data_IF_868550502830
#
_entry.id   IF_868550502830
#
_cell.length_a   1.000
_cell.length_b   1.000
_cell.length_c   1.000
_cell.angle_alpha   90.00
_cell.angle_beta   90.00
_cell.angle_gamma   90.00
#
_symmetry.space_group_name_H-M   'P 1'
#
loop_
_entity.id
_entity.type
_entity.pdbx_description
1 polymer ?
#
# COMPACT_ATOMS: atom_id res chain seq x y z
N UNK A 1 -27.36 -36.00 29.32
CA UNK A 1 -27.28 -36.02 30.48
C UNK A 1 -27.50 -37.25 31.03
N UNK A 2 -27.37 -38.54 30.51
CA UNK A 2 -27.72 -39.70 31.49
C UNK A 2 -26.33 -40.35 32.33
N UNK A 3 -25.69 -39.76 32.07
CA UNK A 3 -23.94 -39.92 32.59
C UNK A 3 -23.57 -39.86 33.79
N UNK A 4 -24.09 -38.78 34.72
CA UNK A 4 -24.22 -38.15 35.94
C UNK A 4 -25.36 -39.10 37.00
N UNK A 5 -25.91 -39.72 36.84
CA UNK A 5 -26.75 -40.94 37.51
C UNK A 5 -26.06 -42.32 37.52
N UNK A 6 -25.05 -42.24 36.93
CA UNK A 6 -24.33 -43.73 36.53
C UNK A 6 -23.02 -43.70 37.51
N UNK A 7 -22.88 -44.79 38.22
CA UNK A 7 -21.76 -45.27 39.20
C UNK A 7 -20.39 -45.13 38.22
N UNK A 8 -19.49 -44.75 38.53
CA UNK A 8 -18.52 -44.49 38.00
C UNK A 8 -17.89 -45.52 37.20
N UNK A 9 -17.58 -46.80 37.83
CA UNK A 9 -17.66 -47.92 36.89
C UNK A 9 -18.42 -48.52 35.39
N UNK A 10 -19.27 -47.95 35.56
CA UNK A 10 -20.00 -47.77 34.13
C UNK A 10 -20.22 -46.68 33.18
N UNK A 11 -19.69 -45.34 33.78
CA UNK A 11 -19.31 -44.23 32.97
C UNK A 11 -18.33 -44.04 32.18
N UNK A 12 -16.89 -44.36 33.53
CA UNK A 12 -15.79 -44.59 32.93
C UNK A 12 -15.49 -44.67 31.69
N UNK A 13 -16.09 -45.70 30.99
CA UNK A 13 -15.77 -46.37 29.55
C UNK A 13 -16.03 -45.15 28.62
N UNK A 14 -17.19 -44.48 28.80
CA UNK A 14 -17.45 -43.31 27.89
C UNK A 14 -16.87 -41.93 27.63
N UNK A 15 -16.51 -41.92 29.03
CA UNK A 15 -15.43 -40.80 29.46
C UNK A 15 -14.07 -40.64 28.87
N UNK A 16 -13.57 -42.16 29.02
CA UNK A 16 -12.46 -42.46 28.88
C UNK A 16 -12.56 -41.66 26.55
N UNK A 17 -13.44 -42.59 26.30
CA UNK A 17 -13.57 -42.43 24.93
C UNK A 17 -14.02 -41.01 24.54
N UNK A 18 -14.87 -40.39 25.30
CA UNK A 18 -14.67 -39.04 24.54
C UNK A 18 -13.32 -38.19 25.10
N UNK A 19 -12.64 -37.92 26.28
CA UNK A 19 -11.48 -37.40 26.28
C UNK A 19 -10.72 -37.73 25.14
N UNK A 20 -10.72 -39.03 24.36
CA UNK A 20 -9.47 -39.53 23.59
C UNK A 20 -9.82 -38.96 22.21
N UNK A 21 -11.42 -38.36 21.96
CA UNK A 21 -11.44 -37.62 21.09
C UNK A 21 -10.97 -36.57 20.80
N UNK A 22 -11.13 -35.96 21.74
CA UNK A 22 -10.32 -34.63 21.58
C UNK A 22 -8.99 -34.45 22.34
N UNK A 23 -7.73 -34.39 21.81
CA UNK A 23 -6.62 -33.80 21.35
C UNK A 23 -6.61 -33.14 22.71
N UNK A 24 -7.26 -31.80 23.03
CA UNK A 24 -6.85 -30.80 24.24
C UNK A 24 -7.27 -31.18 25.49
N UNK A 25 -8.61 -32.03 24.95
CA UNK A 25 -9.29 -32.36 26.39
C UNK A 25 -8.28 -33.86 26.74
N UNK A 26 -7.76 -33.04 28.35
CA UNK A 26 -6.95 -34.20 29.22
C UNK A 26 -7.80 -35.72 30.12
N UNK A 27 -8.83 -34.46 30.49
CA UNK A 27 -10.06 -35.46 31.59
C UNK A 27 -11.16 -35.02 31.81
N UNK A 28 -12.40 -35.93 31.94
CA UNK A 28 -13.34 -35.42 32.04
C UNK A 28 -13.74 -35.66 33.83
N UNK A 29 -14.37 -35.26 34.05
CA UNK A 29 -14.82 -35.61 36.23
C UNK A 29 -16.72 -35.37 35.94
N UNK A 30 -16.73 -36.04 36.79
CA UNK A 30 -18.30 -36.07 37.04
C UNK A 30 -18.68 -35.34 38.55
N UNK A 31 -19.24 -34.34 39.00
CA UNK A 31 -19.73 -34.17 39.98
C UNK A 31 -21.11 -34.25 40.30
N UNK A 32 -21.04 -34.97 41.33
CA UNK A 32 -22.77 -35.15 41.72
C UNK A 32 -23.03 -34.83 43.33
N UNK A 33 -23.76 -34.12 43.86
CA UNK A 33 -23.85 -33.34 44.85
C UNK A 33 -23.30 -32.86 45.67
N UNK A 34 -22.05 -31.99 44.82
CA UNK A 34 -21.12 -31.11 45.12
C UNK A 34 -19.81 -31.96 45.77
N UNK A 35 -19.38 -33.21 45.16
CA UNK A 35 -18.71 -33.91 44.89
C UNK A 35 -17.97 -34.76 43.72
N UNK A 36 -16.97 -34.51 43.85
CA UNK A 36 -16.28 -35.30 42.63
C UNK A 36 -16.29 -36.16 42.46
N UNK A 37 -16.74 -37.34 41.87
CA UNK A 37 -17.43 -39.00 42.19
C UNK A 37 -16.01 -39.68 41.45
N UNK A 38 -16.05 -39.43 40.16
CA UNK A 38 -15.43 -39.88 39.10
C UNK A 38 -14.68 -39.19 37.91
N UNK A 39 -13.39 -39.83 37.19
CA UNK A 39 -12.60 -38.96 36.96
C UNK A 39 -12.37 -39.74 35.68
N UNK A 40 -12.27 -39.62 34.05
CA UNK A 40 -11.96 -40.31 33.11
C UNK A 40 -10.62 -41.32 33.28
N UNK A 41 -9.49 -40.16 33.66
CA UNK A 41 -7.85 -40.46 34.03
C UNK A 41 -7.65 -41.27 34.91
N UNK A 42 -8.31 -41.22 36.34
CA UNK A 42 -8.44 -42.11 37.33
C UNK A 42 -9.44 -42.45 38.18
N UNK A 43 -10.22 -42.71 37.59
CA UNK A 43 -11.49 -43.18 37.86
C UNK A 43 -12.35 -43.18 39.43
N UNK A 44 -12.91 -43.91 40.43
CA UNK A 44 -13.88 -42.93 41.56
C UNK A 44 -12.79 -42.09 42.34
N UNK A 45 -13.58 -41.28 42.68
CA UNK A 45 -13.00 -39.95 43.75
C UNK A 45 -13.73 -39.97 44.47
N UNK A 46 -13.35 -39.07 45.35
CA UNK A 46 -14.31 -38.40 46.70
C UNK A 46 -13.52 -36.98 47.37
N UNK A 47 -13.84 -36.18 45.85
CA UNK A 47 -12.79 -34.67 46.19
C UNK A 47 -14.53 -33.77 46.77
N UNK A 48 -14.28 -33.25 47.44
CA UNK A 48 -15.24 -31.73 47.82
C UNK A 48 -15.28 -30.70 46.71
N UNK A 49 -16.21 -30.62 45.43
CA UNK A 49 -15.82 -29.55 44.44
C UNK A 49 -15.41 -28.47 44.76
N UNK A 50 -15.83 -27.70 45.94
CA UNK A 50 -15.67 -26.48 46.55
C UNK A 50 -14.58 -26.33 46.77
N UNK A 51 -13.79 -27.21 47.91
CA UNK A 51 -13.00 -27.44 48.44
C UNK A 51 -11.45 -26.87 47.46
N UNK A 52 -11.48 -27.77 46.26
CA UNK A 52 -10.81 -28.05 44.78
C UNK A 52 -11.04 -26.31 44.34
N UNK A 53 -11.76 -26.10 43.99
CA UNK A 53 -12.57 -25.06 42.75
C UNK A 53 -13.61 -24.41 43.24
N UNK A 54 -12.87 -23.46 44.04
CA UNK A 54 -14.52 -22.67 44.88
C UNK A 54 -15.10 -21.72 43.80
N UNK A 55 -14.45 -20.87 43.43
CA UNK A 55 -14.64 -20.07 42.22
C UNK A 55 -15.64 -20.62 40.70
N UNK A 56 -15.47 -21.75 40.92
CA UNK A 56 -16.49 -22.69 40.01
C UNK A 56 -17.22 -23.17 40.81
N UNK A 57 -17.72 -23.35 41.92
CA UNK A 57 -18.88 -24.33 42.88
C UNK A 57 -19.68 -23.00 43.22
N UNK A 58 -19.08 -21.67 43.35
CA UNK A 58 -20.26 -20.72 43.87
C UNK A 58 -20.86 -19.89 42.53
N UNK A 59 -20.29 -20.40 41.64
CA UNK A 59 -21.05 -19.94 40.12
C UNK A 59 -20.79 -18.67 39.75
N UNK A 60 -19.61 -17.92 40.25
CA UNK A 60 -18.76 -17.26 40.08
C UNK A 60 -18.13 -16.73 38.64
N UNK A 61 -17.81 -18.09 38.24
CA UNK A 61 -17.04 -18.30 36.85
C UNK A 61 -17.53 -19.57 36.45
N UNK A 62 -17.04 -19.67 35.25
CA UNK A 62 -17.38 -20.91 34.63
C UNK A 62 -16.19 -21.59 33.72
N UNK A 63 -14.92 -20.68 33.90
CA UNK A 63 -14.04 -21.53 33.27
C UNK A 63 -12.70 -20.59 34.58
N UNK A 64 -11.53 -21.71 34.80
CA UNK A 64 -10.43 -21.65 36.00
C UNK A 64 -9.42 -21.77 34.83
N UNK A 65 -7.94 -20.94 35.20
CA UNK A 65 -6.58 -21.21 34.44
C UNK A 65 -5.76 -21.85 35.82
N UNK A 66 -5.52 -22.96 35.88
CA UNK A 66 -4.56 -23.27 37.16
C UNK A 66 -3.40 -24.36 36.36
N UNK A 67 -2.80 -24.41 37.20
CA UNK A 67 -1.26 -25.35 37.09
C UNK A 67 -1.90 -26.86 37.69
N UNK A 68 -1.90 -27.99 36.93
CA UNK A 68 -2.52 -29.50 37.05
C UNK A 68 -1.70 -29.94 37.96
N UNK A 69 -2.22 -30.41 39.58
CA UNK A 69 -2.06 -30.89 40.57
C UNK A 69 -1.70 -32.61 40.82
N UNK A 70 -1.79 -33.07 39.28
CA UNK A 70 -1.44 -34.78 39.34
C UNK A 70 -0.59 -35.18 38.26
N UNK A 71 -1.62 -35.31 36.66
CA UNK A 71 -0.13 -35.80 36.04
C UNK A 71 0.31 -34.16 34.85
N UNK A 72 1.61 -33.98 35.30
CA UNK A 72 2.67 -33.13 34.87
C UNK A 72 2.20 -32.11 35.62
N UNK A 73 3.05 -32.02 37.14
CA UNK A 73 2.54 -30.83 38.06
C UNK A 73 3.24 -29.76 37.55
N UNK A 74 2.27 -28.51 37.39
CA UNK A 74 2.96 -27.60 37.36
C UNK A 74 2.36 -27.00 36.37
N UNK A 75 2.06 -27.84 34.80
CA UNK A 75 1.40 -27.40 33.67
C UNK A 75 0.65 -26.71 33.76
N UNK A 76 -0.21 -25.40 33.35
CA UNK A 76 -0.95 -25.12 33.10
C UNK A 76 -2.14 -25.66 32.31
N UNK A 77 -3.33 -25.85 33.10
CA UNK A 77 -4.70 -26.18 32.77
C UNK A 77 -5.65 -25.51 32.48
N UNK A 78 -6.66 -25.39 31.22
CA UNK A 78 -7.91 -24.65 31.63
C UNK A 78 -8.69 -25.52 31.63
N UNK A 79 -9.39 -25.56 32.77
CA UNK A 79 -11.28 -26.00 33.77
C UNK A 79 -12.01 -25.48 33.27
N UNK A 80 -13.12 -26.13 32.90
CA UNK A 80 -14.18 -25.58 32.15
C UNK A 80 -15.54 -26.23 33.11
N UNK A 81 -16.24 -25.60 33.58
CA UNK A 81 -17.30 -26.14 34.59
C UNK A 81 -18.54 -25.71 33.77
N UNK A 82 -19.23 -27.12 33.36
CA UNK A 82 -20.31 -27.54 32.58
C UNK A 82 -21.75 -27.70 33.79
N UNK A 83 -22.43 -27.22 34.35
CA UNK A 83 -23.40 -27.79 35.42
C UNK A 83 -24.93 -28.11 34.31
N UNK A 84 -25.47 -29.13 34.96
CA UNK A 84 -26.47 -29.35 34.27
C UNK A 84 -27.84 -28.57 34.33
N UNK A 85 -27.82 -28.09 35.10
CA UNK A 85 -28.90 -27.07 35.19
C UNK A 85 -28.36 -25.73 35.44
N UNK A 86 -28.96 -24.35 35.35
CA UNK A 86 -28.55 -22.79 35.52
C UNK A 86 -28.34 -22.78 37.05
N UNK A 87 -29.31 -23.16 38.00
CA UNK A 87 -30.22 -23.33 38.71
C UNK A 87 -29.58 -24.16 39.77
N UNK A 88 -28.38 -25.26 39.37
CA UNK A 88 -27.99 -26.21 40.54
C UNK A 88 -26.42 -26.68 40.21
N UNK A 89 -25.77 -25.92 40.95
CA UNK A 89 -24.26 -26.03 40.80
C UNK A 89 -23.38 -26.99 41.42
N UNK A 90 -24.38 -27.88 42.03
CA UNK A 90 -23.64 -28.90 42.75
C UNK A 90 -23.48 -30.00 41.68
N UNK A 91 -24.09 -30.29 40.56
CA UNK A 91 -24.31 -31.37 39.66
C UNK A 91 -23.72 -30.98 38.36
N UNK A 92 -23.01 -31.65 37.61
CA UNK A 92 -22.52 -31.64 36.13
C UNK A 92 -21.34 -32.07 35.86
N UNK A 93 -20.56 -31.15 34.94
CA UNK A 93 -19.30 -32.31 34.30
C UNK A 93 -18.00 -30.76 34.11
N UNK A 94 -17.14 -31.36 34.75
CA UNK A 94 -15.58 -30.29 34.58
C UNK A 94 -14.91 -31.15 33.34
N UNK A 95 -14.27 -30.26 32.39
CA UNK A 95 -14.01 -30.44 31.57
C UNK A 95 -12.15 -29.91 31.72
N UNK A 96 -11.32 -30.91 31.95
CA UNK A 96 -9.76 -30.05 32.16
C UNK A 96 -8.98 -30.45 30.38
N UNK A 97 -8.67 -29.14 30.16
CA UNK A 97 -8.12 -29.12 28.91
C UNK A 97 -6.18 -28.74 29.19
N UNK A 98 -5.37 -29.71 28.16
CA UNK A 98 -4.56 -29.21 28.04
C UNK A 98 -4.49 -27.89 27.23
N UNK A 99 -3.79 -26.90 27.60
CA UNK A 99 -4.28 -25.16 27.41
C UNK A 99 -3.20 -25.13 26.85
N UNK A 100 -1.85 -25.67 27.32
CA UNK A 100 -0.37 -25.60 26.28
C UNK A 100 -0.34 -25.89 25.01
N UNK A 101 -1.38 -26.73 24.63
CA UNK A 101 -1.06 -27.13 23.04
C UNK A 101 -1.64 -26.20 22.18
N UNK A 102 -2.96 -26.09 22.79
CA UNK A 102 -4.17 -24.71 22.31
C UNK A 102 -3.36 -23.31 22.68
N UNK A 103 -2.68 -22.51 23.68
CA UNK A 103 -1.92 -21.66 23.81
C UNK A 103 -0.75 -21.30 22.63
N UNK A 104 -0.13 -22.38 22.23
CA UNK A 104 0.73 -22.25 21.19
C UNK A 104 0.30 -22.18 20.11
N UNK A 105 -0.98 -22.60 19.56
CA UNK A 105 -1.38 -22.43 18.37
C UNK A 105 -2.29 -21.34 18.18
N UNK A 106 -2.69 -21.11 19.62
CA UNK A 106 -3.98 -19.88 19.58
C UNK A 106 -3.21 -18.57 19.68
N UNK A 107 -2.01 -18.54 20.39
CA UNK A 107 -1.13 -17.36 20.75
C UNK A 107 -0.31 -17.25 20.22
N UNK A 108 0.03 -17.74 19.26
CA UNK A 108 1.10 -17.16 18.59
C UNK A 108 1.50 -16.17 18.29
N UNK A 109 2.48 -15.26 18.33
CA UNK A 109 2.57 -13.91 18.00
C UNK A 109 3.02 -13.51 16.91
N UNK A 110 1.95 -12.18 16.27
CA UNK A 110 2.27 -11.70 14.82
C UNK A 110 3.80 -10.48 14.77
N UNK A 111 4.32 -11.27 14.52
CA UNK A 111 5.74 -10.21 14.31
C UNK A 111 5.15 -9.55 13.22
N UNK A 112 6.08 -8.17 12.77
CA UNK A 112 6.19 -7.39 14.35
C UNK A 112 5.17 -6.76 14.59
N UNK A 113 3.85 -6.90 14.45
CA UNK A 113 2.71 -6.26 15.18
C UNK A 113 2.14 -6.50 16.72
N UNK A 114 1.99 -7.61 17.00
CA UNK A 114 1.90 -8.33 17.76
C UNK A 114 3.51 -9.19 18.63
N UNK A 115 3.90 -8.69 19.68
CA UNK A 115 5.06 -9.38 19.91
C UNK A 115 4.71 -10.16 21.45
N UNK A 116 3.26 -10.44 21.72
CA UNK A 116 3.14 -11.27 23.06
C UNK A 116 1.65 -11.19 22.62
N UNK A 117 1.49 -12.25 22.96
CA UNK A 117 0.04 -12.64 23.09
C UNK A 117 -0.35 -13.66 24.41
N UNK A 118 -1.55 -12.98 25.31
CA UNK A 118 -1.69 -13.59 26.46
C UNK A 118 -3.49 -13.67 26.87
N UNK A 119 -3.42 -15.24 27.06
CA UNK A 119 -5.01 -15.41 27.71
C UNK A 119 -5.59 -15.34 28.74
N UNK A 120 -6.24 -14.72 29.00
CA UNK A 120 -6.70 -13.48 30.78
C UNK A 120 -8.28 -14.93 31.04
N UNK A 121 -8.04 -15.43 32.01
CA UNK A 121 -9.44 -16.58 32.53
C UNK A 121 -9.24 -15.71 34.11
N UNK A 122 -10.99 -15.44 34.49
CA UNK A 122 -10.64 -14.56 35.38
C UNK A 122 -9.48 -13.38 35.57
N UNK A 123 -8.66 -13.85 37.41
CA UNK A 123 -7.52 -13.07 37.35
C UNK A 123 -6.26 -13.96 37.08
N UNK A 124 -6.10 -15.58 36.60
CA UNK A 124 -4.92 -15.14 35.45
C UNK A 124 -4.88 -15.28 34.13
N UNK A 125 -3.71 -15.16 33.85
CA UNK A 125 -3.09 -15.20 32.77
C UNK A 125 -2.49 -16.29 32.20
N UNK A 126 -2.01 -16.44 30.57
CA UNK A 126 -1.48 -17.66 30.02
C UNK A 126 -0.83 -16.82 28.75
N UNK A 127 0.58 -16.71 29.09
CA UNK A 127 1.51 -16.01 27.59
C UNK A 127 2.10 -17.20 26.72
N UNK A 128 1.96 -16.81 25.49
CA UNK A 128 2.45 -17.88 24.81
C UNK A 128 3.73 -18.62 25.14
N UNK A 129 3.81 -19.90 25.10
CA UNK A 129 5.76 -20.13 25.28
C UNK A 129 6.29 -20.18 26.88
N UNK A 130 5.14 -19.32 27.88
CA UNK A 130 5.38 -19.41 29.04
C UNK A 130 4.35 -20.73 29.68
N UNK A 131 5.21 -21.37 30.85
CA UNK A 131 4.01 -22.51 30.96
C UNK A 131 3.59 -21.86 33.08
N UNK A 132 3.91 -21.01 33.04
CA UNK A 132 3.79 -20.11 34.31
C UNK A 132 2.54 -18.89 34.32
N UNK A 133 0.83 -19.61 35.26
CA UNK A 133 0.54 -18.70 35.24
C UNK A 133 0.65 -17.35 36.11
N UNK A 134 0.53 -16.20 35.30
CA UNK A 134 0.57 -15.05 36.08
C UNK A 134 -0.91 -14.72 36.42
N UNK A 135 -0.58 -13.51 36.70
CA UNK A 135 -1.89 -12.59 37.69
C UNK A 135 -1.97 -11.46 36.51
N UNK A 136 -3.52 -11.24 36.19
CA UNK A 136 -3.77 -10.41 34.72
C UNK A 136 -3.24 -9.40 35.46
N UNK A 137 -3.32 -8.55 36.80
CA UNK A 137 -3.15 -6.97 37.19
C UNK A 137 -1.47 -6.58 36.69
N UNK A 138 -0.59 -7.83 36.58
CA UNK A 138 0.73 -7.70 36.57
C UNK A 138 1.21 -7.23 35.14
N UNK A 139 0.38 -7.64 33.62
CA UNK A 139 0.74 -7.51 32.49
C UNK A 139 0.36 -6.27 32.15
N UNK A 140 0.76 -5.46 32.12
CA UNK A 140 0.10 -3.72 31.88
C UNK A 140 1.01 -2.72 30.74
N UNK A 141 1.93 -3.37 30.63
CA UNK A 141 3.35 -2.43 29.81
C UNK A 141 3.00 -3.30 28.29
N UNK A 142 2.75 -2.18 27.53
CA UNK A 142 2.93 -2.34 25.83
C UNK A 142 1.62 -2.92 25.76
N UNK A 143 -0.12 -2.82 26.09
CA UNK A 143 -0.95 -3.43 26.37
C UNK A 143 -1.30 -2.46 25.08
N UNK A 144 -1.65 -2.91 23.79
CA UNK A 144 -2.45 -2.27 22.31
C UNK A 144 -4.09 -2.57 22.18
N UNK A 145 -4.14 -3.88 22.66
CA UNK A 145 -6.16 -4.58 22.74
C UNK A 145 -6.01 -5.59 23.58
N UNK A 146 -7.20 -5.39 24.03
CA UNK A 146 -8.07 -6.85 24.94
C UNK A 146 -9.30 -7.32 24.34
N UNK A 147 -9.41 -8.41 23.71
CA UNK A 147 -10.69 -8.84 22.97
C UNK A 147 -11.52 -9.64 24.02
N UNK A 148 -12.70 -9.50 24.14
CA UNK A 148 -13.41 -10.80 24.74
C UNK A 148 -13.97 -11.33 24.32
N UNK A 149 -13.98 -12.48 24.47
CA UNK A 149 -15.14 -13.77 23.93
C UNK A 149 -16.47 -13.45 24.35
N UNK A 150 -17.64 -13.55 23.28
CA UNK A 150 -18.58 -13.35 23.21
C UNK A 150 -19.35 -14.17 24.27
N UNK A 151 -18.66 -16.03 24.18
CA UNK A 151 -19.84 -16.97 24.66
C UNK A 151 -18.80 -17.48 25.38
N UNK A 152 -17.51 -17.43 26.02
CA UNK A 152 -16.80 -18.14 27.35
C UNK A 152 -16.21 -17.07 27.84
N UNK A 153 -16.38 -17.07 29.40
CA UNK A 153 -15.58 -15.85 30.29
C UNK A 153 -14.06 -15.93 29.84
N UNK A 154 -13.47 -15.68 28.77
CA UNK A 154 -12.19 -15.04 28.79
C UNK A 154 -11.68 -14.02 27.57
N UNK A 155 -10.51 -14.13 28.13
CA UNK A 155 -10.31 -12.47 27.07
C UNK A 155 -9.00 -12.83 26.42
N UNK A 156 -8.47 -11.73 25.47
CA UNK A 156 -7.23 -12.22 24.63
C UNK A 156 -6.75 -10.58 24.69
N UNK A 157 -5.23 -10.34 25.42
CA UNK A 157 -4.48 -9.46 25.32
C UNK A 157 -3.77 -9.30 24.15
N UNK A 158 -3.53 -8.58 23.42
CA UNK A 158 -2.57 -7.92 22.63
C UNK A 158 -1.44 -6.90 23.03
N UNK A 159 -0.07 -7.59 23.24
CA UNK A 159 1.28 -6.55 23.61
C UNK A 159 2.04 -6.32 22.75
N UNK A 160 2.62 -5.67 22.16
CA UNK A 160 3.45 -4.64 20.90
C UNK A 160 3.85 -3.39 20.78
N UNK A 161 4.65 -3.09 19.98
CA UNK A 161 5.23 -1.92 19.57
C UNK A 161 4.08 -1.12 19.86
N UNK A 162 4.44 0.30 19.55
CA UNK A 162 3.25 1.91 19.03
C UNK A 162 3.96 1.76 17.81
N UNK A 163 2.64 1.92 17.02
CA UNK A 163 2.38 2.07 15.65
C UNK A 163 3.18 2.96 15.03
N UNK A 164 3.52 4.12 15.67
CA UNK A 164 5.05 5.05 15.46
C UNK A 164 5.96 4.30 14.98
N UNK A 165 6.73 3.52 16.17
CA UNK A 165 7.72 2.89 16.10
C UNK A 165 8.10 1.55 14.89
N UNK A 166 6.60 0.92 14.38
CA UNK A 166 6.26 0.31 13.31
C UNK A 166 6.34 1.10 11.90
N UNK A 167 5.68 2.19 11.56
CA UNK A 167 6.04 3.06 10.83
C UNK A 167 7.12 3.51 10.27
N UNK A 168 7.98 3.88 11.39
CA UNK A 168 9.73 4.42 11.08
C UNK A 168 10.34 3.32 10.76
N UNK A 169 10.32 2.25 11.50
CA UNK A 169 10.70 0.65 11.05
C UNK A 169 10.57 0.10 9.66
N UNK A 170 9.47 0.28 9.41
CA UNK A 170 9.17 0.03 7.78
C UNK A 170 9.52 1.31 6.29
N UNK A 171 9.82 2.71 7.20
CA UNK A 171 10.44 3.23 6.51
C UNK A 171 11.59 3.05 5.11
N UNK A 172 12.80 2.12 5.59
CA UNK A 172 13.69 1.68 4.83
C UNK A 172 13.21 1.13 3.36
N UNK A 173 12.33 0.10 3.81
CA UNK A 173 11.32 -0.73 2.82
C UNK A 173 11.25 0.25 1.78
N UNK A 174 10.85 1.41 1.72
CA UNK A 174 10.38 2.45 0.52
C UNK A 174 11.78 3.20 -0.15
N UNK A 175 13.02 2.84 0.27
CA UNK A 175 14.21 3.89 -0.44
C UNK A 175 14.26 3.07 -1.60
N UNK A 176 14.41 1.97 -1.91
CA UNK A 176 14.60 1.12 -3.59
C UNK A 176 13.76 2.04 -4.01
N UNK A 177 12.66 2.35 -4.28
CA UNK A 177 11.53 2.66 -5.25
C UNK A 177 11.55 3.86 -4.91
N UNK A 178 11.55 4.92 -4.06
CA UNK A 178 11.90 6.11 -4.13
C UNK A 178 12.91 6.63 -5.00
N UNK A 179 14.50 5.71 -4.81
CA UNK A 179 15.45 5.84 -5.67
C UNK A 179 15.09 5.71 -7.11
N UNK A 180 14.21 4.33 -7.48
CA UNK A 180 13.88 4.05 -8.84
C UNK A 180 13.36 5.57 -9.89
N UNK A 181 12.20 6.20 -8.90
CA UNK A 181 11.09 7.44 -9.06
C UNK A 181 12.41 8.55 -9.26
N UNK A 182 13.10 8.40 -8.53
CA UNK A 182 14.01 9.90 -8.26
C UNK A 182 15.11 9.58 -9.82
N UNK A 183 15.31 8.29 -10.47
CA UNK A 183 16.25 7.82 -11.07
C UNK A 183 15.28 8.59 -12.74
N UNK A 184 14.30 8.13 -12.45
CA UNK A 184 13.25 8.14 -14.14
C UNK A 184 12.95 9.56 -13.81
N UNK A 185 12.54 10.22 -13.11
CA UNK A 185 12.09 11.90 -13.14
C UNK A 185 13.68 12.26 -13.49
N UNK A 186 14.46 12.47 -12.80
CA UNK A 186 16.45 12.88 -13.27
C UNK A 186 16.43 12.44 -14.69
N UNK A 187 16.00 11.01 -15.60
CA UNK A 187 15.84 11.03 -16.71
C UNK A 187 15.55 11.75 -17.88
N UNK A 188 13.92 12.11 -16.96
CA UNK A 188 13.22 12.81 -18.07
C UNK A 188 13.12 14.00 -17.94
N UNK A 189 13.92 14.99 -16.75
CA UNK A 189 14.23 16.09 -16.95
C UNK A 189 15.65 16.54 -17.84
N UNK A 190 16.40 14.88 -17.72
CA UNK A 190 18.03 14.73 -18.80
C UNK A 190 17.47 15.05 -20.47
N UNK A 191 16.03 13.90 -20.53
CA UNK A 191 15.61 14.42 -22.05
C UNK A 191 14.83 15.90 -22.40
N UNK A 192 14.18 16.12 -21.37
CA UNK A 192 13.38 17.64 -21.68
C UNK A 192 14.64 18.98 -22.13
N UNK A 193 16.10 18.27 -21.18
CA UNK A 193 16.67 19.61 -21.40
C UNK A 193 17.69 19.31 -22.45
N UNK A 194 17.82 18.05 -22.94
CA UNK A 194 18.81 17.70 -23.95
C UNK A 194 18.13 17.84 -25.21
N UNK A 195 16.72 17.96 -25.40
CA UNK A 195 15.78 18.20 -26.52
C UNK A 195 15.85 20.16 -27.06
N UNK A 196 16.61 20.34 -25.26
CA UNK A 196 16.25 21.73 -25.88
C UNK A 196 17.46 22.64 -26.47
N UNK A 197 18.56 21.96 -26.23
CA UNK A 197 19.97 22.48 -27.06
C UNK A 197 19.41 22.10 -28.62
N UNK A 198 18.62 21.30 -29.04
CA UNK A 198 18.16 21.28 -30.48
C UNK A 198 18.20 23.00 -31.45
N UNK A 199 17.52 24.08 -30.42
CA UNK A 199 18.09 25.29 -30.83
C UNK A 199 18.97 26.00 -31.10
N UNK A 200 20.04 25.61 -30.82
CA UNK A 200 21.49 25.44 -31.20
C UNK A 200 21.97 24.87 -32.46
N UNK A 201 21.14 23.78 -32.43
CA UNK A 201 21.50 22.75 -33.86
C UNK A 201 20.68 23.33 -35.13
N UNK A 202 19.88 23.87 -34.44
CA UNK A 202 18.97 24.35 -35.87
C UNK A 202 19.59 25.83 -36.23
N UNK A 203 20.22 26.47 -35.86
CA UNK A 203 20.65 27.85 -35.87
C UNK A 203 21.97 27.29 -36.88
N UNK A 204 23.22 26.73 -35.99
CA UNK A 204 23.99 26.59 -36.15
C UNK A 204 24.21 25.63 -37.38
N UNK A 205 23.20 24.45 -37.95
CA UNK A 205 22.58 24.14 -38.90
C UNK A 205 21.98 25.11 -40.16
N UNK A 206 21.62 25.90 -40.17
CA UNK A 206 20.84 27.33 -40.64
C UNK A 206 22.61 27.75 -41.43
N UNK A 207 23.08 28.44 -40.39
CA UNK A 207 24.57 28.81 -40.66
C UNK A 207 25.21 28.02 -41.84
N UNK A 208 25.78 26.81 -41.57
CA UNK A 208 26.56 25.94 -42.35
C UNK A 208 25.75 25.56 -43.73
N UNK A 209 24.80 25.43 -43.79
CA UNK A 209 23.91 25.13 -45.04
C UNK A 209 23.48 26.80 -45.69
N UNK A 210 23.78 27.75 -45.12
CA UNK A 210 23.67 29.09 -46.19
C UNK A 210 21.89 29.18 -46.03
N UNK A 211 21.39 29.18 -45.24
CA UNK A 211 20.03 29.68 -45.19
C UNK A 211 19.14 30.82 -45.12
N UNK A 212 20.88 31.74 -44.74
CA UNK A 212 20.44 33.00 -44.27
C UNK A 212 20.76 33.77 -45.44
N UNK A 213 19.99 34.58 -46.13
CA UNK A 213 19.52 35.53 -47.24
C UNK A 213 19.66 37.08 -46.62
N UNK A 214 20.74 37.73 -47.06
CA UNK A 214 20.64 39.16 -47.21
C UNK A 214 19.76 39.71 -48.11
N UNK A 215 18.76 40.47 -47.63
CA UNK A 215 17.98 41.46 -48.80
C UNK A 215 18.56 42.84 -48.23
N UNK A 216 18.84 43.75 -49.83
CA UNK A 216 19.54 44.62 -49.86
C UNK A 216 17.89 45.87 -49.85
N UNK A 217 17.32 46.66 -48.47
CA UNK A 217 16.12 47.40 -48.80
C UNK A 217 17.13 48.74 -49.08
N UNK A 218 16.54 49.35 -50.31
CA UNK A 218 17.22 50.63 -50.49
C UNK A 218 16.56 51.40 -49.78
N UNK A 219 17.29 52.52 -48.72
CA UNK A 219 16.87 53.95 -48.33
C UNK A 219 16.78 54.79 -49.15
N UNK A 220 15.12 55.34 -49.91
CA UNK A 220 15.16 56.31 -50.60
C UNK A 220 14.92 57.89 -49.84
N UNK A 221 16.01 58.94 -50.07
CA UNK A 221 15.00 60.25 -49.76
C UNK A 221 13.40 60.66 -50.11
N UNK A 222 12.75 60.81 -49.18
CA UNK A 222 11.37 61.12 -49.91
C UNK A 222 11.22 62.15 -50.59
N UNK A 223 12.07 63.38 -50.30
CA UNK A 223 11.90 64.48 -51.08
C UNK A 223 12.59 64.68 -52.28
N UNK A 224 13.85 64.06 -52.63
CA UNK A 224 14.49 63.92 -53.81
C UNK A 224 14.36 62.66 -54.99
N UNK A 225 14.30 62.09 -54.51
CA UNK A 225 13.83 60.34 -54.66
C UNK A 225 14.77 59.75 -55.26
N UNK A 226 16.79 60.29 -54.47
CA UNK A 226 17.65 59.73 -54.31
C UNK A 226 17.85 58.63 -53.24
N UNK A 227 18.31 57.21 -53.70
CA UNK A 227 18.64 56.52 -52.97
C UNK A 227 20.05 56.80 -52.25
N UNK A 228 19.79 57.16 -50.80
CA UNK A 228 21.08 57.35 -49.98
C UNK A 228 21.28 56.43 -48.74
N UNK A 229 21.18 55.12 -49.24
CA UNK A 229 21.78 54.04 -48.57
C UNK A 229 20.87 52.62 -48.43
N UNK A 230 21.48 51.86 -47.82
CA UNK A 230 20.90 50.65 -48.10
C UNK A 230 20.52 49.73 -46.72
N UNK A 231 19.93 49.09 -46.12
CA UNK A 231 19.38 48.26 -44.95
C UNK A 231 19.61 46.94 -45.65
N UNK A 232 20.17 46.48 -44.91
CA UNK A 232 20.50 45.10 -45.20
C UNK A 232 20.00 43.78 -43.90
N UNK A 233 18.62 43.87 -43.98
CA UNK A 233 17.84 42.75 -42.96
C UNK A 233 18.15 41.79 -43.42
N UNK A 234 18.77 40.78 -42.94
CA UNK A 234 18.95 39.09 -42.30
C UNK A 234 17.86 38.98 -42.41
N UNK A 235 16.86 37.51 -43.62
CA UNK A 235 15.99 36.76 -43.46
C UNK A 235 16.31 35.25 -43.42
N UNK A 236 15.69 34.62 -42.49
CA UNK A 236 15.98 33.12 -42.55
C UNK A 236 14.84 32.20 -43.06
N UNK A 237 15.07 31.74 -44.38
CA UNK A 237 13.93 31.42 -45.32
C UNK A 237 14.26 29.49 -44.63
N UNK A 238 13.34 29.37 -43.78
CA UNK A 238 12.97 27.57 -43.64
C UNK A 238 12.17 26.97 -44.62
N UNK A 239 13.08 26.24 -45.19
CA UNK A 239 12.67 25.37 -46.46
C UNK A 239 11.94 24.09 -45.79
N UNK A 240 10.86 24.88 -45.80
CA UNK A 240 9.60 24.14 -45.50
C UNK A 240 8.81 23.95 -47.58
N UNK A 241 8.47 22.67 -47.91
CA UNK A 241 7.74 22.58 -49.14
C UNK A 241 6.78 23.28 -48.54
N UNK A 242 6.30 24.20 -49.38
CA UNK A 242 4.79 24.85 -49.05
C UNK A 242 3.86 24.69 -50.44
N UNK A 243 3.26 24.03 -49.72
CA UNK A 243 2.23 24.20 -50.24
C UNK A 243 1.32 25.81 -50.12
N UNK A 244 1.36 26.82 -50.83
CA UNK A 244 0.29 27.67 -51.03
C UNK A 244 0.21 27.63 -52.38
N UNK A 245 -1.37 28.56 -52.73
CA UNK A 245 -2.43 28.13 -53.11
C UNK A 245 -2.17 28.80 -54.57
N UNK A 246 -1.33 28.88 -54.85
CA UNK A 246 -1.45 28.89 -56.93
C UNK A 246 -0.39 28.07 -57.63
N UNK A 247 -0.70 26.87 -57.83
CA UNK A 247 0.22 26.16 -58.30
C UNK A 247 1.36 26.51 -59.56
N UNK A 248 2.40 26.31 -58.98
CA UNK A 248 3.44 26.69 -60.12
C UNK A 248 4.63 25.81 -59.60
N UNK A 249 5.60 25.13 -59.97
CA UNK A 249 6.54 24.31 -59.92
C UNK A 249 7.51 25.04 -60.33
N UNK A 250 8.94 25.63 -59.91
CA UNK A 250 9.65 26.28 -60.34
C UNK A 250 11.23 25.57 -60.34
N UNK A 251 11.68 24.80 -61.02
CA UNK A 251 13.03 23.82 -60.12
C UNK A 251 14.42 25.11 -60.33
N UNK A 252 15.31 24.81 -59.64
CA UNK A 252 16.39 26.02 -59.69
C UNK A 252 17.43 25.21 -60.50
N UNK A 253 17.45 25.81 -61.87
CA UNK A 253 18.66 25.63 -62.55
C UNK A 253 19.17 26.80 -63.07
N UNK A 254 20.69 27.00 -62.70
CA UNK A 254 21.08 28.13 -62.38
C UNK A 254 21.83 28.53 -64.47
N UNK A 255 21.38 29.75 -63.96
CA UNK A 255 21.84 30.72 -64.91
C UNK A 255 23.24 31.74 -64.79
N UNK A 256 24.09 31.78 -65.79
CA UNK A 256 25.26 32.19 -65.50
C UNK A 256 25.05 34.19 -65.86
N UNK A 257 25.90 35.00 -65.21
CA UNK A 257 25.71 36.21 -65.40
C UNK A 257 26.21 36.94 -66.56
N UNK A 258 25.78 37.44 -67.43
CA UNK A 258 26.49 37.92 -69.01
C UNK A 258 26.58 39.47 -68.41
N UNK A 259 28.06 39.78 -68.94
CA UNK A 259 28.44 41.79 -68.43
C UNK A 259 27.68 42.33 -69.30
N UNK A 260 26.79 43.75 -69.20
CA UNK A 260 26.47 44.29 -70.16
C UNK A 260 27.01 46.18 -69.97
N UNK A 261 27.85 46.36 -70.26
CA UNK A 261 28.27 47.76 -69.66
C UNK A 261 26.97 48.72 -70.98
N UNK A 262 26.51 49.72 -70.34
CA UNK A 262 25.83 50.66 -71.25
C UNK A 262 26.51 51.76 -71.61
N UNK A 263 26.20 51.76 -73.30
CA UNK A 263 26.45 53.36 -73.47
C UNK A 263 24.88 54.68 -73.67
N UNK A 264 25.52 55.57 -74.13
CA UNK A 264 24.82 56.92 -73.31
C UNK A 264 23.76 57.48 -73.89
N UNK A 265 22.62 58.12 -73.69
CA UNK A 265 21.38 58.82 -74.00
C UNK A 265 21.78 60.02 -75.08
N UNK A 266 20.38 60.25 -75.91
CA UNK A 266 20.76 61.93 -76.45
C UNK A 266 19.21 62.56 -75.65
N UNK A 267 19.41 63.64 -75.56
CA UNK A 267 18.25 64.77 -74.97
C UNK A 267 17.25 64.93 -76.08
N UNK A 268 16.10 65.46 -75.40
CA UNK A 268 15.02 66.21 -76.08
C UNK A 268 13.44 65.77 -75.55
N UNK A 269 13.41 67.16 -74.52
CA UNK A 269 12.28 67.93 -74.61
C UNK A 269 10.66 67.49 -74.29
N UNK A 270 9.90 67.49 -73.20
CA UNK A 270 9.04 68.54 -73.28
C UNK A 270 7.41 67.74 -72.28
N UNK A 271 7.16 67.55 -71.20
CA UNK A 271 5.43 67.87 -70.95
C UNK A 271 4.50 67.28 -70.25
N UNK A 272 4.13 67.41 -69.39
CA UNK A 272 3.19 67.14 -68.45
C UNK A 272 2.98 66.62 -67.51
N UNK A 273 2.17 67.01 -66.34
CA UNK A 273 1.76 67.25 -64.90
C UNK A 273 0.81 65.83 -64.56
N UNK A 274 0.90 65.32 -63.34
CA UNK A 274 1.05 63.83 -63.15
C UNK A 274 -0.30 63.12 -63.25
N UNK A 275 0.01 61.56 -63.24
CA UNK A 275 -1.44 61.29 -62.97
C UNK A 275 -1.54 59.83 -62.17
N UNK A 276 -1.42 59.69 -60.99
CA UNK A 276 -2.43 58.83 -60.17
C UNK A 276 -3.12 58.01 -60.54
N UNK A 277 -3.98 57.02 -60.18
CA UNK A 277 -5.15 55.90 -60.48
C UNK A 277 -4.90 55.31 -62.02
N UNK A 278 -5.85 53.57 -61.12
CA UNK A 278 -5.53 52.74 -60.27
C UNK A 278 -5.61 51.38 -60.90
N UNK A 279 -6.10 50.46 -60.25
CA UNK A 279 -6.34 48.95 -60.85
C UNK A 279 -7.44 49.02 -61.56
N UNK A 280 -7.60 47.97 -62.37
CA UNK A 280 -8.68 47.47 -62.65
C UNK A 280 -8.44 46.22 -63.75
N UNK A 281 -9.25 44.99 -63.48
CA UNK A 281 -9.11 43.43 -64.17
C UNK A 281 -9.83 43.45 -65.43
N UNK A 282 -9.54 42.86 -66.42
CA UNK A 282 -10.78 42.41 -66.97
C UNK A 282 -10.54 40.51 -67.39
N UNK A 283 -11.91 40.06 -66.81
CA UNK A 283 -12.37 38.80 -66.97
C UNK A 283 -12.44 38.19 -68.37
N UNK A 284 -12.06 36.91 -68.67
CA UNK A 284 -13.31 35.98 -69.39
C UNK A 284 -12.74 34.43 -69.33
N UNK A 285 -14.22 33.71 -69.40
CA UNK A 285 -14.06 32.38 -68.90
C UNK A 285 -13.32 31.60 -70.49
N UNK A 286 -14.16 29.98 -69.90
CA UNK A 286 -13.85 29.08 -70.90
C UNK A 286 -12.54 28.50 -71.67
N UNK A 287 -12.13 27.48 -71.58
CA UNK A 287 -12.73 25.89 -70.73
C UNK A 287 -11.81 25.20 -70.45
#
# INVERSE_FOLDING_TARGET
>A
MSLLEQPCQTAMPTLRFRAAQNQALRAMLLVKDGVIYCSSLFGVRNYVFSAILPTLADGSAKLALRPSLSVAKGVPTLIMWTPVTADNNLNGVLHVFNIELLANFLLEPQEPYAQRVVLNVGDNSLEYGRREILRSDTLTTGLLYTAKSAQYPFSISLFGPQASRLALAALPRHIPLALLISLLAAYVVYLLTANRMSLSYHIGHAITHREFRVYCQPIINAETGRCIGVENPAALEKQTPGLDLAGRIYSPRGTTWADHRPDPLPDGHRGGKPAVVPATSVVLHQH
#
